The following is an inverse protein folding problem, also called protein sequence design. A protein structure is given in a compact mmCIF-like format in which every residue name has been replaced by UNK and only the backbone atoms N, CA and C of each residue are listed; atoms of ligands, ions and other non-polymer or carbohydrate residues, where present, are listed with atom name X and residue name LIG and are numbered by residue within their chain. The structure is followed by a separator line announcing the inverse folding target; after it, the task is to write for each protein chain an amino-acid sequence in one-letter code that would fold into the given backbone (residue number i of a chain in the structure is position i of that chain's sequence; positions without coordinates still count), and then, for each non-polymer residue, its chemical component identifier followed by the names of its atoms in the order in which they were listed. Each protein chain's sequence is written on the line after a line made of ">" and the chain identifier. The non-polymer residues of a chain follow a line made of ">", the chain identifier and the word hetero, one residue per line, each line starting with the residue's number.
data_IF_018433525972
#
_entry.id   IF_018433525972
#
_cell.length_a   1.000
_cell.length_b   1.000
_cell.length_c   1.000
_cell.angle_alpha   90.00
_cell.angle_beta   90.00
_cell.angle_gamma   90.00
#
_symmetry.space_group_name_H-M   'P 1'
#
loop_
_entity.id
_entity.type
_entity.pdbx_description
1 polymer ?
#
# COMPACT_ATOMS: atom_id res chain seq x y z
N UNK A 1 -4.54 11.26 -26.52
CA UNK A 1 -3.28 11.89 -26.29
C UNK A 1 -2.81 11.06 -24.61
N UNK A 2 -1.34 10.93 -25.23
CA UNK A 2 -1.08 9.97 -23.58
C UNK A 2 0.19 11.21 -23.20
N UNK A 3 0.17 11.23 -21.73
CA UNK A 3 1.02 12.08 -21.48
C UNK A 3 2.43 11.33 -21.38
N UNK A 4 3.35 12.11 -21.90
CA UNK A 4 4.70 11.94 -22.20
C UNK A 4 5.66 10.85 -21.11
N UNK A 5 4.95 11.18 -19.30
CA UNK A 5 5.98 11.04 -18.96
C UNK A 5 5.94 9.25 -18.12
N UNK A 6 4.19 9.01 -18.79
CA UNK A 6 3.52 7.56 -18.94
C UNK A 6 4.36 6.69 -20.06
N UNK A 7 4.17 7.00 -20.71
CA UNK A 7 4.73 6.32 -22.30
C UNK A 7 5.89 5.21 -21.61
N UNK A 8 6.79 5.80 -20.83
CA UNK A 8 8.03 5.04 -20.45
C UNK A 8 7.67 3.68 -19.58
N UNK A 9 6.22 4.25 -19.36
CA UNK A 9 5.72 3.27 -18.06
C UNK A 9 5.26 2.05 -19.34
N UNK A 10 5.21 1.94 -20.56
CA UNK A 10 4.06 1.31 -20.82
C UNK A 10 4.90 0.05 -21.31
N UNK A 11 4.64 -1.14 -21.30
CA UNK A 11 5.07 -2.22 -21.54
C UNK A 11 6.35 -2.67 -20.50
N UNK A 12 7.01 -1.74 -19.29
CA UNK A 12 7.98 -2.19 -18.06
C UNK A 12 6.70 -2.71 -17.99
N UNK A 13 6.85 -4.12 -17.38
CA UNK A 13 6.14 -5.26 -16.08
C UNK A 13 7.13 -4.39 -14.57
N UNK A 14 6.00 -4.77 -13.70
CA UNK A 14 6.73 -4.60 -12.21
C UNK A 14 6.99 -6.43 -12.15
N UNK A 15 8.54 -6.68 -11.50
CA UNK A 15 9.30 -7.78 -11.31
C UNK A 15 8.18 -8.23 -10.02
N UNK A 16 7.96 -7.89 -9.49
CA UNK A 16 6.83 -8.17 -8.17
C UNK A 16 5.98 -9.19 -8.95
N UNK A 17 4.93 -8.16 -10.24
CA UNK A 17 4.03 -9.31 -11.25
C UNK A 17 4.43 -10.13 -12.05
N UNK A 18 5.40 -10.40 -12.37
CA UNK A 18 6.06 -11.25 -12.82
C UNK A 18 6.62 -12.43 -12.13
N UNK A 19 6.95 -12.17 -11.16
CA UNK A 19 7.30 -13.05 -10.19
C UNK A 19 6.10 -13.96 -9.96
N UNK A 20 5.09 -12.76 -9.27
CA UNK A 20 3.73 -13.82 -8.83
C UNK A 20 3.74 -14.23 -10.22
N UNK A 21 2.89 -14.38 -11.19
CA UNK A 21 2.61 -14.85 -12.45
C UNK A 21 3.73 -16.46 -12.68
N UNK A 22 4.76 -16.17 -12.49
CA UNK A 22 5.80 -17.12 -12.14
C UNK A 22 5.07 -18.15 -11.10
N UNK A 23 5.06 -17.60 -10.23
CA UNK A 23 4.72 -18.36 -9.08
C UNK A 23 3.11 -18.93 -9.50
N UNK A 24 2.42 -18.47 -9.99
CA UNK A 24 1.12 -18.93 -10.22
C UNK A 24 1.33 -19.81 -11.17
N UNK A 25 1.67 -20.06 -11.86
CA UNK A 25 2.33 -20.95 -13.22
C UNK A 25 2.89 -22.26 -12.91
N UNK A 26 3.82 -22.43 -11.61
CA UNK A 26 4.34 -23.12 -11.35
C UNK A 26 3.70 -23.61 -9.96
N UNK A 27 3.02 -23.36 -9.40
CA UNK A 27 1.61 -23.76 -8.70
C UNK A 27 0.68 -25.26 -9.46
N UNK A 28 0.50 -24.85 -10.57
CA UNK A 28 -0.47 -25.30 -11.50
C UNK A 28 0.14 -26.20 -11.90
N UNK A 29 2.01 -26.86 -12.00
CA UNK A 29 2.69 -27.75 -12.70
C UNK A 29 3.03 -28.45 -11.39
N UNK A 30 3.95 -28.02 -9.96
CA UNK A 30 4.07 -28.84 -9.16
C UNK A 30 3.35 -28.82 -7.59
N UNK A 31 1.85 -28.31 -7.95
CA UNK A 31 0.89 -27.95 -6.01
C UNK A 31 1.46 -26.73 -6.19
N UNK A 32 0.33 -25.92 -5.06
CA UNK A 32 0.65 -24.49 -4.69
C UNK A 32 1.66 -25.11 -3.89
N UNK A 33 1.18 -25.88 -2.85
CA UNK A 33 2.10 -26.46 -1.33
C UNK A 33 3.47 -26.80 -1.93
N UNK A 34 4.13 -26.54 -3.10
CA UNK A 34 5.28 -26.87 -3.16
C UNK A 34 5.62 -25.34 -3.60
N UNK A 35 5.17 -24.38 -3.44
CA UNK A 35 5.40 -22.89 -4.30
C UNK A 35 5.50 -21.68 -2.74
N UNK A 36 6.60 -21.33 -2.29
CA UNK A 36 6.87 -20.55 -1.43
C UNK A 36 6.81 -19.19 -2.06
N UNK A 37 5.56 -18.64 -2.07
CA UNK A 37 5.47 -17.32 -3.26
C UNK A 37 6.19 -16.39 -2.25
N UNK A 38 7.03 -15.27 -2.17
CA UNK A 38 6.80 -13.89 -1.44
C UNK A 38 7.10 -12.92 -1.87
N UNK A 39 6.73 -12.70 -3.52
CA UNK A 39 6.68 -11.85 -4.32
C UNK A 39 5.69 -10.71 -4.23
N UNK A 40 4.22 -10.79 -3.55
CA UNK A 40 3.02 -10.22 -3.46
C UNK A 40 3.14 -10.57 -1.48
N UNK A 41 2.62 -9.30 -0.95
CA UNK A 41 2.29 -9.17 0.34
C UNK A 41 0.42 -9.32 0.93
N UNK A 42 0.31 -10.31 -0.12
CA UNK A 42 -0.91 -10.76 0.36
C UNK A 42 -1.22 -11.05 1.91
N UNK A 43 -2.12 -11.14 2.61
CA UNK A 43 -2.69 -11.27 4.13
C UNK A 43 -2.63 -12.96 3.95
N UNK A 44 -2.12 -13.59 4.84
CA UNK A 44 -1.75 -14.95 5.16
C UNK A 44 -2.44 -15.29 6.84
N UNK A 45 -3.44 -14.52 7.07
CA UNK A 45 -4.05 -14.28 8.38
C UNK A 45 -5.59 -14.62 8.33
N UNK A 46 -6.65 -15.31 8.37
CA UNK A 46 -7.60 -14.94 8.08
C UNK A 46 -8.13 -13.87 9.32
N UNK A 47 -9.15 -12.70 8.56
CA UNK A 47 -10.02 -11.77 9.52
C UNK A 47 -10.41 -12.34 10.31
N UNK A 48 -10.98 -11.69 11.33
CA UNK A 48 -11.17 -11.41 12.79
C UNK A 48 -13.03 -12.26 12.11
N UNK A 49 -13.42 -12.98 13.40
CA UNK A 49 -15.24 -13.42 12.65
C UNK A 49 -15.80 -12.16 13.26
N UNK A 50 -15.32 -11.00 13.65
CA UNK A 50 -16.30 -10.21 14.56
C UNK A 50 -16.58 -9.11 13.18
N UNK A 51 -15.77 -8.97 12.94
CA UNK A 51 -15.35 -7.95 11.69
C UNK A 51 -16.54 -9.00 10.32
N UNK A 52 -16.55 -9.98 9.71
CA UNK A 52 -17.07 -11.03 8.58
C UNK A 52 -18.67 -10.80 9.54
N UNK A 53 -18.80 -10.77 10.94
CA UNK A 53 -20.31 -10.50 10.99
C UNK A 53 -21.15 -9.15 11.15
N UNK A 54 -20.07 -7.95 11.27
CA UNK A 54 -20.48 -6.93 11.41
C UNK A 54 -20.29 -6.05 10.17
N UNK A 55 -20.03 -6.54 8.85
CA UNK A 55 -20.06 -6.60 7.21
C UNK A 55 -21.56 -7.13 7.28
N UNK A 56 -22.06 -8.53 7.63
CA UNK A 56 -23.21 -9.51 7.16
C UNK A 56 -24.07 -8.85 7.63
N UNK A 57 -23.84 -8.38 9.28
CA UNK A 57 -25.37 -6.97 9.79
C UNK A 57 -25.82 -5.99 9.40
N UNK A 58 -24.40 -5.05 9.00
CA UNK A 58 -24.41 -4.21 7.72
C UNK A 58 -25.67 -3.80 6.57
N UNK A 59 -24.73 -5.58 5.96
CA UNK A 59 -25.57 -5.67 4.53
C UNK A 59 -27.35 -6.18 4.81
N UNK A 60 -27.64 -6.40 6.06
CA UNK A 60 -28.87 -6.91 5.99
C UNK A 60 -29.50 -6.02 6.77
N UNK A 61 -28.99 -5.25 7.84
CA UNK A 61 -29.87 -4.44 8.79
C UNK A 61 -29.63 -3.04 8.41
N UNK A 62 -28.69 -2.15 8.05
CA UNK A 62 -28.61 -1.08 7.19
C UNK A 62 -29.82 -0.63 6.04
N UNK A 63 -30.01 0.50 5.98
CA UNK A 63 -30.20 0.88 5.29
C UNK A 63 -29.92 1.23 3.46
N UNK A 64 -30.04 0.48 2.66
CA UNK A 64 -29.24 0.51 1.52
C UNK A 64 -28.95 1.73 0.62
N UNK A 65 -29.39 3.15 1.19
CA UNK A 65 -29.15 4.25 0.38
C UNK A 65 -27.89 4.82 1.10
N UNK A 66 -28.15 4.75 2.54
CA UNK A 66 -27.11 4.52 3.50
C UNK A 66 -25.98 4.03 3.13
N UNK A 67 -26.04 2.94 3.06
CA UNK A 67 -24.95 2.10 3.04
C UNK A 67 -23.80 2.14 1.76
N UNK A 68 -24.68 2.77 0.89
CA UNK A 68 -24.43 2.34 -0.74
C UNK A 68 -24.22 3.99 -1.33
N UNK A 69 -24.51 4.96 -0.81
CA UNK A 69 -24.56 6.66 -0.51
C UNK A 69 -23.18 7.03 -0.48
N UNK A 70 -23.48 8.27 -1.15
CA UNK A 70 -21.67 9.06 -1.26
C UNK A 70 -21.45 9.25 0.50
N UNK A 71 -20.45 9.02 1.10
CA UNK A 71 -20.06 9.35 2.14
C UNK A 71 -19.80 11.44 2.18
N UNK A 72 -19.68 12.19 3.21
CA UNK A 72 -19.03 13.30 3.06
C UNK A 72 -17.90 13.54 2.38
N UNK A 73 -17.51 14.33 1.82
CA UNK A 73 -16.36 14.65 1.43
C UNK A 73 -14.52 14.43 1.59
N UNK A 74 -14.74 14.40 3.23
CA UNK A 74 -13.76 14.79 4.30
C UNK A 74 -13.83 13.32 4.69
N UNK A 75 -14.83 12.06 4.13
CA UNK A 75 -15.02 11.36 4.72
C UNK A 75 -16.14 10.79 6.00
N UNK A 76 -16.11 9.80 6.55
CA UNK A 76 -17.47 9.45 7.66
C UNK A 76 -16.75 9.90 8.96
N UNK A 77 -17.39 11.01 9.97
CA UNK A 77 -17.33 11.32 10.93
C UNK A 77 -17.00 10.14 12.13
N UNK A 78 -18.03 9.30 11.96
CA UNK A 78 -17.63 8.02 13.24
C UNK A 78 -16.32 7.29 13.34
N UNK A 79 -16.13 7.23 11.92
CA UNK A 79 -15.20 6.41 11.15
C UNK A 79 -13.65 7.18 11.48
N UNK A 80 -13.45 8.53 11.16
CA UNK A 80 -12.84 8.93 11.62
C UNK A 80 -12.31 9.84 13.24
N UNK A 81 -13.53 9.21 13.94
CA UNK A 81 -12.88 9.20 14.73
C UNK A 81 -13.11 8.05 15.97
N UNK A 82 -13.14 7.00 15.60
CA UNK A 82 -12.82 5.85 15.80
C UNK A 82 -11.24 5.37 15.72
N UNK A 83 -10.81 5.85 14.27
CA UNK A 83 -9.35 5.46 13.99
C UNK A 83 -8.46 6.47 14.70
N UNK A 84 -8.87 8.09 14.97
CA UNK A 84 -8.46 9.07 15.97
C UNK A 84 -8.13 8.66 17.30
N UNK A 85 -9.41 7.77 17.79
CA UNK A 85 -8.73 7.54 19.03
C UNK A 85 -8.09 5.84 19.12
N UNK A 86 -8.15 5.19 18.50
CA UNK A 86 -7.23 4.02 17.81
C UNK A 86 -5.60 4.04 18.40
N UNK A 87 -5.41 5.47 17.09
CA UNK A 87 -3.77 5.84 17.45
C UNK A 87 -3.70 6.49 18.67
N UNK A 88 -4.64 7.33 19.17
CA UNK A 88 -4.22 7.72 20.78
C UNK A 88 -4.14 6.98 21.67
N UNK A 89 -4.82 6.02 21.63
CA UNK A 89 -4.37 5.02 22.47
C UNK A 89 -3.15 3.94 22.17
N UNK A 90 -3.17 3.77 21.18
CA UNK A 90 -2.06 2.44 20.75
C UNK A 90 -0.52 3.43 20.94
N UNK A 91 -0.87 4.69 20.53
CA UNK A 91 1.02 5.14 20.33
C UNK A 91 0.61 6.55 21.25
N UNK A 92 -0.19 6.74 22.38
CA UNK A 92 -0.08 8.17 22.88
C UNK A 92 -0.23 9.34 21.95
N UNK A 93 -1.01 9.58 21.13
CA UNK A 93 -1.14 10.90 20.01
C UNK A 93 -1.97 11.30 20.35
N UNK A 94 -2.17 12.20 19.79
CA UNK A 94 -3.11 13.49 20.17
C UNK A 94 -4.28 14.02 19.08
N UNK A 95 -4.91 13.05 18.56
CA UNK A 95 -5.46 13.42 17.02
C UNK A 95 -6.79 13.83 17.58
N UNK A 96 -7.67 14.36 16.73
CA UNK A 96 -9.21 14.78 16.43
C UNK A 96 -9.60 14.11 15.01
N UNK A 97 -10.76 14.09 14.63
CA UNK A 97 -11.20 13.47 13.43
C UNK A 97 -10.90 14.31 12.17
N UNK A 98 -10.62 15.78 12.61
CA UNK A 98 -10.17 17.00 11.75
C UNK A 98 -8.45 16.25 11.22
N UNK A 99 -7.95 15.59 12.06
CA UNK A 99 -6.15 15.33 11.48
C UNK A 99 -6.39 13.71 10.73
N UNK A 100 -7.75 13.09 10.44
CA UNK A 100 -7.51 12.04 9.38
C UNK A 100 -8.52 11.99 8.11
N UNK A 101 -7.85 11.85 7.03
CA UNK A 101 -8.38 11.67 6.31
C UNK A 101 -8.13 10.43 5.17
N UNK A 102 -9.63 9.70 5.54
CA UNK A 102 -9.48 8.32 4.36
C UNK A 102 -9.08 8.17 3.09
N UNK A 103 -8.69 7.43 2.45
CA UNK A 103 -8.20 7.20 1.21
C UNK A 103 -7.98 5.86 0.68
N UNK A 104 -8.31 5.55 -0.58
CA UNK A 104 -8.48 4.31 -1.11
C UNK A 104 -6.97 3.40 -1.21
N UNK A 105 -6.86 3.09 0.54
CA UNK A 105 -5.44 2.17 0.68
C UNK A 105 -4.14 3.06 0.66
N UNK A 106 -2.80 2.25 1.27
CA UNK A 106 -1.95 3.37 1.12
C UNK A 106 -0.98 3.82 -0.03
N UNK A 107 -1.46 3.38 -1.27
CA UNK A 107 -1.46 4.05 -2.62
C UNK A 107 -2.01 5.81 -2.58
N UNK A 108 -3.49 5.48 -2.29
CA UNK A 108 -3.99 7.02 -2.33
C UNK A 108 -3.62 7.95 -1.37
N UNK A 109 -3.03 7.16 -0.36
CA UNK A 109 -2.69 8.42 1.00
C UNK A 109 -1.44 8.84 0.03
N UNK A 110 -0.74 8.35 -0.07
CA UNK A 110 1.12 8.50 -0.39
C UNK A 110 0.50 9.77 -1.76
N UNK A 111 -0.06 9.19 -2.42
CA UNK A 111 -0.22 10.38 -3.68
C UNK A 111 -0.93 11.43 -3.21
N UNK A 112 -2.16 11.86 -2.56
CA UNK A 112 -2.43 12.96 -1.84
C UNK A 112 -1.47 13.49 -0.90
N UNK A 113 -0.98 12.74 -0.56
CA UNK A 113 0.08 13.42 0.36
C UNK A 113 1.30 14.13 -0.31
N UNK A 114 1.69 12.97 -1.26
CA UNK A 114 2.56 13.93 -2.30
C UNK A 114 2.09 15.16 -2.83
N UNK A 115 1.14 15.21 -3.69
CA UNK A 115 0.44 16.04 -3.78
C UNK A 115 0.11 17.53 -3.28
N UNK A 116 -0.34 17.33 -2.31
CA UNK A 116 -0.46 18.02 -1.23
C UNK A 116 0.83 18.56 -0.54
N UNK A 117 1.98 18.59 -0.42
CA UNK A 117 3.19 18.73 0.02
C UNK A 117 3.94 18.72 -0.63
N UNK A 118 4.29 18.71 -1.89
CA UNK A 118 4.88 18.84 -2.77
C UNK A 118 4.80 19.66 -4.11
N UNK A 119 5.98 20.25 -4.89
CA UNK A 119 5.61 20.84 -6.20
C UNK A 119 6.09 19.98 -7.30
N UNK A 120 6.12 20.33 -8.94
CA UNK A 120 7.15 19.85 -9.48
C UNK A 120 8.20 19.88 -9.47
N UNK A 121 8.64 19.34 -9.61
CA UNK A 121 11.27 19.08 -9.37
C UNK A 121 11.40 19.25 -7.95
N UNK A 122 10.54 19.05 -7.28
CA UNK A 122 11.15 18.90 -5.98
C UNK A 122 11.68 17.29 -5.68
N UNK A 123 12.58 17.27 -4.40
CA UNK A 123 12.94 15.39 -4.45
C UNK A 123 11.82 15.03 -3.13
N UNK A 124 12.11 13.96 -3.33
CA UNK A 124 11.44 12.59 -2.03
C UNK A 124 12.25 11.42 -1.81
N UNK A 125 13.17 11.86 -0.68
CA UNK A 125 14.58 10.63 -0.39
C UNK A 125 13.43 9.07 -0.45
N UNK A 126 14.00 7.98 -0.87
CA UNK A 126 13.76 6.74 -0.27
C UNK A 126 14.74 6.35 0.17
N UNK A 127 14.82 4.45 1.38
CA UNK A 127 15.76 4.20 1.62
C UNK A 127 15.88 2.74 0.71
N UNK A 128 16.64 1.84 -0.30
CA UNK A 128 16.85 1.12 -0.27
C UNK A 128 17.15 -0.51 0.18
N UNK A 129 15.97 -1.70 -0.03
CA UNK A 129 14.99 -2.03 -0.37
C UNK A 129 13.76 -0.84 0.01
N UNK A 130 13.18 -0.67 -1.25
CA UNK A 130 12.00 -0.30 -0.87
C UNK A 130 10.32 -0.77 -1.92
N UNK A 131 9.32 -0.54 -1.33
CA UNK A 131 8.11 -0.96 -2.24
C UNK A 131 8.10 -0.16 -3.79
N UNK A 132 8.81 -1.16 -4.68
CA UNK A 132 9.04 -0.63 -6.29
C UNK A 132 7.51 0.50 -6.84
N UNK A 133 6.21 0.56 -6.08
CA UNK A 133 5.55 1.33 -6.39
C UNK A 133 5.57 2.85 -6.16
N UNK A 134 6.56 3.33 -4.78
CA UNK A 134 6.51 4.31 -4.83
C UNK A 134 7.42 5.58 -6.01
N UNK A 135 8.24 4.59 -6.95
CA UNK A 135 8.79 5.55 -7.80
C UNK A 135 6.85 5.66 -8.79
N UNK A 136 6.30 5.29 -9.39
CA UNK A 136 4.91 5.79 -9.80
C UNK A 136 4.50 6.54 -9.38
N UNK A 137 4.19 6.75 -7.83
CA UNK A 137 3.69 7.84 -7.03
C UNK A 137 4.32 8.92 -7.03
N UNK A 138 5.51 8.65 -7.22
CA UNK A 138 6.40 10.11 -6.59
C UNK A 138 6.06 10.61 -8.21
N UNK A 139 6.49 9.91 -9.32
CA UNK A 139 6.49 10.82 -10.40
C UNK A 139 5.01 11.35 -11.02
N UNK A 140 3.92 10.46 -10.62
CA UNK A 140 3.01 11.00 -10.73
C UNK A 140 2.09 12.26 -9.99
N UNK A 141 3.57 12.77 -9.00
CA UNK A 141 3.10 13.97 -8.62
C UNK A 141 4.32 14.88 -9.03
N UNK A 142 5.15 14.73 -10.14
CA UNK A 142 5.83 15.34 -10.77
C UNK A 142 7.36 15.40 -10.19
N UNK A 143 7.45 14.57 -8.77
CA UNK A 143 8.46 14.94 -7.85
C UNK A 143 9.73 13.74 -8.74
N UNK A 144 11.39 13.71 -8.44
CA UNK A 144 12.08 13.38 -8.12
C UNK A 144 12.21 12.45 -7.30
N UNK A 145 12.25 10.55 -7.44
CA UNK A 145 12.61 10.07 -6.21
C UNK A 145 14.41 9.93 -6.43
N UNK A 146 14.70 10.12 -5.31
CA UNK A 146 16.30 9.90 -4.97
C UNK A 146 16.43 8.71 -4.32
N UNK A 147 17.08 7.44 -4.38
CA UNK A 147 17.45 6.43 -4.18
C UNK A 147 18.69 6.67 -3.42
N UNK A 148 18.47 6.24 -1.71
CA UNK A 148 19.64 6.02 -1.09
C UNK A 148 19.75 4.16 -0.77
N UNK A 149 21.02 3.99 -1.02
CA UNK A 149 21.09 2.84 -0.40
C UNK A 149 21.43 3.15 1.59
N UNK A 150 21.16 2.14 2.66
CA UNK A 150 21.12 2.16 3.60
C UNK A 150 22.58 1.29 3.52
N UNK A 151 24.00 1.68 3.78
CA UNK A 151 24.99 0.95 3.79
C UNK A 151 24.95 -0.50 5.09
N UNK A 152 24.24 0.20 6.22
CA UNK A 152 24.30 -1.11 7.20
C UNK A 152 23.06 -2.35 6.57
N UNK A 153 22.14 -2.25 5.38
CA UNK A 153 21.26 -3.22 5.24
C UNK A 153 22.07 -3.69 3.90
N UNK A 154 22.81 -3.14 3.84
CA UNK A 154 23.88 -4.03 2.27
C UNK A 154 24.52 -4.67 3.45
N UNK A 155 25.18 -3.94 4.07
CA UNK A 155 26.63 -5.45 4.83
C UNK A 155 25.50 -6.02 5.93
N UNK A 156 24.86 -5.90 6.48
CA UNK A 156 23.30 -6.91 6.59
C UNK A 156 22.99 -8.08 5.86
N UNK A 157 22.67 -7.91 4.86
CA UNK A 157 22.93 -8.95 3.97
C UNK A 157 23.82 -9.69 2.90
N UNK A 158 24.81 -8.87 2.67
CA UNK A 158 26.08 -9.01 2.58
C UNK A 158 26.73 -10.62 3.48
N UNK A 159 27.12 -9.93 4.70
CA UNK A 159 26.99 -10.80 5.91
C UNK A 159 26.43 -11.90 5.98
N UNK A 160 24.91 -12.42 5.71
CA UNK A 160 24.08 -13.59 5.89
C UNK A 160 23.79 -14.08 4.69
N UNK A 161 25.28 -14.25 3.42
CA UNK A 161 25.27 -15.15 2.44
C UNK A 161 25.31 -16.35 3.14
N UNK A 162 23.89 -17.50 3.00
CA UNK A 162 24.16 -18.62 3.27
C UNK A 162 25.35 -19.32 2.43
N UNK A 163 26.62 -19.65 3.43
CA UNK A 163 27.32 -20.54 2.13
C UNK A 163 26.67 -21.64 1.36
N UNK A 164 26.28 -21.52 0.66
CA UNK A 164 25.58 -22.88 -0.83
C UNK A 164 26.41 -23.28 -1.20
N UNK A 165 27.30 -23.67 -0.59
CA UNK A 165 28.16 -25.38 -0.97
C UNK A 165 27.20 -26.33 -1.01
#
# INVERSE_FOLDING_TARGET
>A
MINESYKSMLGAKSVIRELSEYATARGKEIGYENVFDFSLGNPSVAVPQEFTDEMIRLLKEEDTMTLHGYTPSLGNPLYKEEVAKSLNERFGMNYGPEHIFPTTGAAGAISHALRAVTKPGDELITFAPYFPEYGPYVTGAGVKLDRKSTPWFTEFMLKRKPDLT
#
